data_IF_444258706749
#
_entry.id   IF_444258706749
#
_cell.length_a   1.000
_cell.length_b   1.000
_cell.length_c   1.000
_cell.angle_alpha   90.00
_cell.angle_beta   90.00
_cell.angle_gamma   90.00
#
_symmetry.space_group_name_H-M   'P 1'
#
loop_
_entity.id
_entity.type
_entity.pdbx_description
1 polymer ?
#
# COMPACT_ATOMS: atom_id res chain seq x y z
N UNK A 1 -12.27 -11.75 -45.69
CA UNK A 1 -11.29 -10.84 -45.60
C UNK A 1 -9.70 -11.42 -44.95
N UNK A 2 -9.09 -11.40 -45.73
CA UNK A 2 -7.75 -11.79 -45.05
C UNK A 2 -6.63 -10.87 -44.11
N UNK A 3 -7.22 -11.26 -43.44
CA UNK A 3 -5.85 -10.33 -42.27
C UNK A 3 -4.39 -10.57 -42.72
N UNK A 4 -3.77 -10.12 -43.21
CA UNK A 4 -2.05 -10.78 -43.22
C UNK A 4 -1.67 -10.72 -41.71
N UNK A 5 -0.86 -11.83 -42.02
CA UNK A 5 -0.53 -12.27 -40.42
C UNK A 5 0.82 -11.72 -40.13
N UNK A 6 1.40 -11.31 -40.74
CA UNK A 6 2.96 -10.64 -40.51
C UNK A 6 3.01 -9.24 -41.24
N UNK A 7 3.26 -8.24 -39.55
CA UNK A 7 2.98 -6.75 -39.88
C UNK A 7 4.75 -6.64 -40.40
N UNK A 8 4.75 -6.29 -41.92
CA UNK A 8 6.31 -6.75 -42.14
C UNK A 8 7.06 -4.84 -41.66
N UNK A 9 6.39 -4.17 -41.66
CA UNK A 9 6.83 -2.44 -41.81
C UNK A 9 7.11 -1.92 -40.41
N UNK A 10 7.10 -2.81 -39.21
CA UNK A 10 7.23 -2.13 -37.75
C UNK A 10 8.86 -1.57 -37.84
N UNK A 11 9.90 -2.24 -38.42
CA UNK A 11 10.91 -1.50 -38.21
C UNK A 11 10.91 -0.01 -39.21
N UNK A 12 10.00 0.28 -40.13
CA UNK A 12 10.19 1.40 -40.57
C UNK A 12 9.01 2.61 -40.01
N UNK A 13 8.17 2.07 -38.98
CA UNK A 13 7.85 3.20 -38.23
C UNK A 13 8.23 4.13 -37.37
N UNK A 14 7.81 5.33 -37.53
CA UNK A 14 8.16 6.52 -36.21
C UNK A 14 8.02 5.86 -34.80
N UNK A 15 9.17 6.20 -34.09
CA UNK A 15 8.92 5.91 -32.47
C UNK A 15 7.38 6.64 -32.26
N UNK A 16 7.04 7.55 -32.33
CA UNK A 16 5.89 7.65 -31.96
C UNK A 16 4.51 7.11 -32.04
N UNK A 17 4.67 6.78 -33.12
CA UNK A 17 3.81 5.43 -33.80
C UNK A 17 3.89 4.34 -33.00
N UNK A 18 5.21 3.81 -32.86
CA UNK A 18 5.37 2.52 -32.14
C UNK A 18 4.82 2.89 -30.68
N UNK A 19 4.98 3.90 -29.81
CA UNK A 19 4.40 4.03 -28.53
C UNK A 19 3.52 4.14 -28.59
N UNK A 20 2.28 4.07 -29.31
CA UNK A 20 0.58 4.39 -29.66
C UNK A 20 0.55 2.81 -29.50
N UNK A 21 1.21 2.46 -30.54
CA UNK A 21 0.94 0.76 -30.34
C UNK A 21 1.50 -0.53 -29.15
N UNK A 22 2.54 0.50 -28.39
CA UNK A 22 3.39 -0.36 -27.66
C UNK A 22 2.48 -0.19 -25.92
N UNK A 23 1.44 0.99 -26.00
CA UNK A 23 0.26 2.01 -25.08
C UNK A 23 -0.53 0.44 -25.00
N UNK A 24 -1.39 -0.09 -26.45
CA UNK A 24 -1.76 -1.01 -26.43
C UNK A 24 -1.66 -2.47 -25.95
N UNK A 25 -0.34 -2.88 -25.83
CA UNK A 25 -0.19 -4.38 -25.72
C UNK A 25 -0.15 -4.42 -24.39
N UNK A 26 -0.28 -5.58 -24.19
CA UNK A 26 -0.57 -6.54 -23.08
C UNK A 26 1.28 -6.64 -22.18
N UNK A 27 0.75 -7.36 -20.93
CA UNK A 27 2.33 -7.39 -20.22
C UNK A 27 3.24 -8.46 -21.08
N UNK A 28 2.51 -9.58 -21.13
CA UNK A 28 3.28 -10.06 -22.01
C UNK A 28 3.77 -10.12 -23.96
N UNK A 29 3.24 -9.44 -24.27
CA UNK A 29 3.22 -8.64 -25.79
C UNK A 29 4.08 -7.60 -25.76
N UNK A 30 4.10 -6.92 -25.20
CA UNK A 30 5.77 -5.78 -24.01
C UNK A 30 6.56 -6.78 -23.80
N UNK A 31 6.38 -7.50 -23.29
CA UNK A 31 8.20 -8.28 -22.90
C UNK A 31 8.27 -9.24 -23.77
N UNK A 32 7.84 -9.50 -24.61
CA UNK A 32 8.04 -10.13 -25.68
C UNK A 32 8.70 -9.17 -26.67
N UNK A 33 8.27 -8.15 -27.07
CA UNK A 33 8.74 -6.99 -28.02
C UNK A 33 10.46 -6.88 -27.59
N UNK A 34 10.33 -6.29 -25.90
CA UNK A 34 11.19 -6.10 -25.46
C UNK A 34 12.71 -7.11 -25.24
N UNK A 35 12.05 -8.17 -25.89
CA UNK A 35 13.26 -8.97 -26.05
C UNK A 35 13.53 -9.19 -27.32
N UNK A 36 13.41 -8.95 -28.25
CA UNK A 36 13.31 -8.54 -29.46
C UNK A 36 14.94 -8.02 -30.33
N UNK A 37 14.80 -6.57 -29.67
CA UNK A 37 15.99 -5.60 -30.29
C UNK A 37 16.40 -4.42 -28.58
N UNK A 38 17.72 -3.96 -28.94
CA UNK A 38 18.14 -2.58 -27.83
C UNK A 38 16.96 -1.77 -27.82
N UNK A 39 16.14 -1.17 -29.22
CA UNK A 39 15.63 0.01 -29.26
C UNK A 39 14.40 -0.36 -28.96
N UNK A 40 13.94 -1.40 -29.06
CA UNK A 40 12.22 -1.76 -28.91
C UNK A 40 12.00 -2.21 -27.10
N UNK A 41 13.46 -2.43 -26.60
CA UNK A 41 13.01 -2.80 -25.19
C UNK A 41 13.10 -1.06 -24.97
N UNK A 42 14.08 -0.15 -25.46
CA UNK A 42 14.04 1.20 -25.12
C UNK A 42 12.33 1.72 -25.37
N UNK A 43 12.02 1.56 -26.15
CA UNK A 43 10.49 2.38 -26.24
C UNK A 43 9.75 1.58 -25.67
N UNK A 44 9.54 0.02 -25.05
CA UNK A 44 8.61 -0.24 -24.20
C UNK A 44 8.64 0.02 -22.94
N UNK A 45 10.29 0.13 -22.43
CA UNK A 45 10.27 1.18 -21.32
C UNK A 45 9.78 2.60 -21.20
N UNK A 46 9.73 2.99 -22.39
CA UNK A 46 9.56 4.96 -22.24
C UNK A 46 7.84 4.89 -22.75
N UNK A 47 7.17 3.73 -23.06
CA UNK A 47 5.91 3.87 -23.28
C UNK A 47 5.06 4.46 -22.07
N UNK A 48 4.07 5.57 -22.39
CA UNK A 48 3.59 6.34 -21.51
C UNK A 48 2.61 5.48 -20.44
N UNK A 49 1.86 4.82 -21.24
CA UNK A 49 0.43 4.18 -20.55
C UNK A 49 1.56 2.58 -19.68
N UNK A 50 1.16 2.97 -18.52
CA UNK A 50 1.42 1.98 -17.53
C UNK A 50 0.47 0.59 -17.60
N UNK A 51 0.71 -0.52 -17.59
CA UNK A 51 0.17 -1.95 -17.38
C UNK A 51 -0.57 -2.18 -16.69
N UNK A 52 -2.39 -1.78 -16.27
CA UNK A 52 -3.01 -1.97 -15.51
C UNK A 52 -2.98 -3.34 -14.64
N UNK A 53 -2.50 -3.42 -13.66
CA UNK A 53 -2.55 -4.60 -12.64
C UNK A 53 -3.49 -5.01 -11.74
N UNK A 54 -4.90 -5.77 -12.14
CA UNK A 54 -5.87 -5.34 -10.79
C UNK A 54 -5.58 -5.92 -9.90
N UNK A 55 -5.22 -7.46 -9.80
CA UNK A 55 -4.59 -7.53 -8.63
C UNK A 55 -2.80 -8.53 -8.76
N UNK A 56 -2.40 -7.99 -7.43
CA UNK A 56 -0.76 -8.58 -7.68
C UNK A 56 -0.49 -8.96 -6.54
N UNK A 57 -0.03 -10.33 -6.10
CA UNK A 57 0.63 -10.74 -5.30
C UNK A 57 1.68 -11.48 -4.60
N UNK A 58 2.98 -11.32 -4.32
CA UNK A 58 4.17 -12.16 -3.81
C UNK A 58 4.06 -12.56 -2.29
N UNK A 59 4.83 -13.87 -2.58
CA UNK A 59 4.17 -14.14 -1.63
C UNK A 59 5.44 -15.93 -1.15
N UNK A 60 5.87 -16.05 -0.03
CA UNK A 60 6.63 -17.26 0.37
C UNK A 60 5.46 -18.74 0.31
N UNK A 61 5.85 -19.66 -0.28
CA UNK A 61 5.44 -21.41 -0.76
C UNK A 61 5.65 -21.70 0.54
N UNK A 62 4.59 -22.46 1.25
CA UNK A 62 4.48 -22.94 2.71
C UNK A 62 5.96 -23.93 2.64
N UNK A 63 5.58 -24.83 1.48
CA UNK A 63 6.27 -26.50 1.88
C UNK A 63 7.95 -25.80 1.67
N UNK A 64 8.37 -25.17 0.38
CA UNK A 64 9.67 -24.45 -0.11
C UNK A 64 10.37 -23.31 0.51
N UNK A 65 11.53 -22.78 -0.47
CA UNK A 65 11.95 -21.47 -0.17
C UNK A 65 11.49 -20.89 -1.75
N UNK A 66 10.56 -21.28 -2.11
CA UNK A 66 10.55 -20.77 -3.74
C UNK A 66 9.51 -19.60 -3.16
N UNK A 67 9.57 -18.44 -4.73
CA UNK A 67 8.63 -17.66 -4.03
C UNK A 67 7.58 -17.77 -5.28
N UNK A 68 6.16 -17.78 -5.16
CA UNK A 68 5.12 -17.26 -5.97
C UNK A 68 4.73 -16.09 -5.81
N UNK A 69 4.79 -15.65 -7.78
CA UNK A 69 4.19 -14.25 -7.85
C UNK A 69 2.48 -14.42 -8.82
N UNK A 70 1.95 -14.05 -8.20
CA UNK A 70 0.26 -13.50 -8.80
C UNK A 70 0.30 -12.38 -9.23
N UNK A 71 0.00 -12.48 -10.43
CA UNK A 71 -0.81 -10.94 -10.85
C UNK A 71 -1.81 -11.45 -12.26
N UNK A 72 -2.88 -10.38 -12.19
CA UNK A 72 -3.80 -10.15 -13.02
C UNK A 72 -3.63 -9.07 -13.85
N UNK A 73 -3.08 -9.09 -15.14
CA UNK A 73 -3.95 -7.80 -16.07
C UNK A 73 -5.44 -7.49 -16.37
N UNK A 74 -5.73 -6.39 -16.25
CA UNK A 74 -6.65 -5.72 -16.88
C UNK A 74 -7.01 -6.47 -18.40
N UNK A 75 -8.17 -7.33 -17.89
CA UNK A 75 -9.05 -8.12 -19.45
C UNK A 75 -8.21 -9.42 -19.83
N UNK A 76 -7.39 -9.29 -18.49
CA UNK A 76 -6.37 -11.30 -18.74
C UNK A 76 -6.77 -11.82 -18.07
N UNK A 77 -6.49 -13.61 -18.16
CA UNK A 77 -6.40 -14.00 -17.38
C UNK A 77 -5.64 -13.62 -15.95
N UNK A 78 -5.62 -14.94 -14.59
CA UNK A 78 -4.66 -14.60 -13.40
C UNK A 78 -3.78 -16.06 -14.43
N UNK A 79 -2.26 -14.97 -13.60
CA UNK A 79 -1.07 -15.60 -14.24
C UNK A 79 -0.44 -16.07 -12.72
N UNK A 80 -0.11 -17.49 -12.51
CA UNK A 80 0.64 -17.77 -12.06
C UNK A 80 2.03 -18.36 -11.57
N UNK A 81 3.16 -17.72 -11.35
CA UNK A 81 4.40 -18.27 -11.82
C UNK A 81 5.23 -18.39 -10.68
N UNK A 82 5.97 -19.61 -10.59
CA UNK A 82 6.56 -20.03 -8.99
C UNK A 82 7.94 -19.75 -9.73
N UNK A 83 9.30 -19.65 -8.63
CA UNK A 83 10.23 -19.46 -8.74
C UNK A 83 11.08 -20.01 -8.04
N UNK A 84 12.10 -21.00 -8.41
CA UNK A 84 12.87 -22.28 -7.37
C UNK A 84 13.50 -20.84 -6.50
N UNK A 85 14.26 -21.32 -5.12
CA UNK A 85 15.47 -20.31 -4.15
C UNK A 85 16.61 -19.67 -5.49
N UNK A 86 16.73 -20.93 -5.98
CA UNK A 86 18.18 -20.67 -7.12
C UNK A 86 18.02 -19.48 -8.27
N UNK A 87 16.72 -19.21 -8.44
CA UNK A 87 16.41 -18.52 -9.27
C UNK A 87 15.38 -16.84 -9.41
N UNK A 88 15.43 -17.30 -8.01
CA UNK A 88 14.39 -16.12 -7.75
C UNK A 88 15.44 -14.49 -8.01
N UNK A 89 16.75 -14.79 -7.63
CA UNK A 89 17.86 -13.44 -8.23
C UNK A 89 17.85 -13.12 -9.78
N UNK A 90 17.91 -14.15 -10.70
CA UNK A 90 18.41 -14.22 -12.17
C UNK A 90 16.63 -14.01 -12.37
N UNK A 91 15.81 -13.96 -12.02
CA UNK A 91 14.47 -14.15 -13.01
C UNK A 91 13.47 -13.46 -12.15
N UNK A 92 13.09 -13.83 -11.01
CA UNK A 92 12.00 -12.92 -10.46
C UNK A 92 12.30 -11.70 -10.01
N UNK A 93 13.57 -11.20 -10.06
CA UNK A 93 13.95 -10.39 -9.07
C UNK A 93 13.71 -8.95 -10.40
N UNK A 94 14.13 -9.44 -11.49
CA UNK A 94 13.50 -8.47 -12.96
C UNK A 94 12.50 -8.53 -13.33
N UNK A 95 11.76 -9.34 -12.81
CA UNK A 95 9.88 -9.66 -13.67
C UNK A 95 9.48 -8.52 -12.43
N UNK A 96 10.05 -8.44 -11.41
CA UNK A 96 9.36 -7.91 -10.18
C UNK A 96 9.72 -6.27 -10.25
N UNK A 97 11.00 -5.82 -10.86
CA UNK A 97 11.54 -5.04 -10.88
C UNK A 97 10.71 -4.08 -12.47
N UNK A 98 10.67 -4.64 -13.42
CA UNK A 98 9.36 -4.09 -14.91
C UNK A 98 8.30 -4.42 -14.21
N UNK A 99 7.74 -5.10 -13.58
CA UNK A 99 6.26 -4.58 -12.72
C UNK A 99 5.85 -3.46 -12.17
N UNK A 100 6.84 -3.28 -11.64
CA UNK A 100 6.70 -2.04 -10.73
C UNK A 100 7.15 -0.89 -11.01
N UNK A 101 8.09 -1.34 -12.08
CA UNK A 101 8.83 0.41 -12.94
C UNK A 101 7.53 0.94 -14.14
N UNK A 102 6.72 -0.22 -14.27
CA UNK A 102 5.87 -0.04 -15.71
C UNK A 102 4.75 -0.19 -15.63
N UNK A 103 4.12 -0.79 -14.40
CA UNK A 103 2.64 -1.08 -13.76
C UNK A 103 1.83 0.21 -12.78
N UNK A 104 0.66 -0.23 -13.14
CA UNK A 104 -0.31 0.54 -12.11
C UNK A 104 -0.63 -0.38 -11.24
N UNK A 105 -0.19 -0.57 -9.71
CA UNK A 105 -1.08 -1.86 -9.18
C UNK A 105 -2.32 -1.18 -8.45
N UNK A 106 -3.45 -1.51 -8.97
CA UNK A 106 -4.82 -1.93 -8.29
C UNK A 106 -4.93 -2.13 -6.59
N UNK A 107 -4.34 -3.85 -6.72
CA UNK A 107 -4.15 -4.39 -5.23
C UNK A 107 -3.20 -5.07 -5.21
N UNK A 108 -2.08 -4.93 -4.08
CA UNK A 108 -1.09 -5.63 -3.76
C UNK A 108 -0.75 -6.62 -2.49
N UNK A 109 -0.61 -7.74 -2.80
CA UNK A 109 -0.36 -8.11 -1.64
C UNK A 109 1.24 -8.81 -1.55
N UNK A 110 1.34 -8.55 0.31
CA UNK A 110 2.36 -8.81 0.16
C UNK A 110 3.11 -10.01 1.73
N UNK A 111 3.24 -11.12 1.13
CA UNK A 111 3.48 -12.58 2.09
C UNK A 111 4.53 -13.01 2.33
N UNK A 112 5.71 -12.46 2.86
CA UNK A 112 6.82 -12.68 2.18
C UNK A 112 7.37 -12.55 4.04
N UNK A 113 7.67 -13.67 4.69
CA UNK A 113 7.52 -13.65 6.27
C UNK A 113 8.28 -15.22 6.62
N UNK A 114 8.56 -16.39 5.78
CA UNK A 114 8.83 -17.51 5.44
C UNK A 114 10.84 -17.15 6.08
N UNK A 115 12.00 -16.24 5.54
CA UNK A 115 13.25 -15.52 5.89
C UNK A 115 13.50 -14.91 5.87
N UNK A 116 14.89 -14.02 6.28
CA UNK A 116 15.28 -13.10 5.98
C UNK A 116 15.31 -12.72 4.26
N UNK A 117 15.99 -14.12 3.24
CA UNK A 117 16.50 -13.41 2.28
C UNK A 117 15.22 -13.18 1.40
N UNK A 118 13.81 -14.14 1.50
CA UNK A 118 12.56 -13.37 0.87
C UNK A 118 12.11 -11.80 1.35
N UNK A 119 12.02 -11.67 2.57
CA UNK A 119 11.56 -10.04 2.94
C UNK A 119 12.37 -9.32 2.07
N UNK A 120 13.92 -9.93 2.11
CA UNK A 120 14.98 -8.69 1.17
C UNK A 120 14.55 -8.68 -0.26
N UNK A 121 13.72 -9.23 -0.82
CA UNK A 121 13.55 -9.40 -1.91
C UNK A 121 12.88 -7.67 -2.65
N UNK A 122 12.45 -7.12 -1.93
CA UNK A 122 12.00 -5.99 -2.17
C UNK A 122 13.09 -4.97 -2.33
N UNK A 123 13.74 -5.28 -1.75
CA UNK A 123 15.57 -4.41 -1.50
C UNK A 123 16.21 -4.47 -2.80
N UNK A 124 15.88 -5.25 -3.33
CA UNK A 124 17.13 -5.52 -5.12
C UNK A 124 16.20 -5.35 -6.04
N UNK A 125 14.92 -4.51 -5.79
CA UNK A 125 14.03 -4.16 -7.29
C UNK A 125 14.93 -3.08 -7.77
N UNK A 126 15.36 -2.55 -8.88
CA UNK A 126 16.03 -2.00 -10.12
C UNK A 126 15.01 -1.00 -10.31
N UNK A 127 15.54 0.02 -11.14
CA UNK A 127 14.86 1.16 -11.67
C UNK A 127 14.80 2.01 -11.12
N UNK A 128 14.12 3.41 -11.82
CA UNK A 128 14.11 4.73 -11.29
C UNK A 128 12.80 5.81 -11.35
N UNK A 129 11.79 4.98 -11.52
CA UNK A 129 10.65 4.89 -11.63
C UNK A 129 10.12 4.95 -10.15
N UNK A 130 8.98 5.81 -9.94
CA UNK A 130 8.13 5.79 -8.96
C UNK A 130 7.28 4.33 -9.16
N UNK A 131 6.94 3.84 -7.69
CA UNK A 131 5.79 2.43 -7.60
C UNK A 131 4.97 3.44 -7.65
N UNK A 132 3.57 2.78 -8.62
CA UNK A 132 2.58 3.07 -8.85
C UNK A 132 1.35 2.58 -7.86
N UNK A 133 1.15 2.22 -6.90
CA UNK A 133 0.44 1.01 -6.06
C UNK A 133 -0.56 2.36 -5.21
N UNK A 134 -2.06 1.35 -5.93
CA UNK A 134 -3.09 1.99 -5.08
C UNK A 134 -3.33 1.47 -3.73
N UNK A 135 -3.56 0.13 -3.72
CA UNK A 135 -3.83 -0.46 -2.04
C UNK A 135 -2.82 -1.53 -1.96
N UNK A 136 -2.49 -1.82 -0.71
CA UNK A 136 -1.53 -2.57 -0.46
C UNK A 136 -2.14 -3.35 1.05
N UNK A 137 -1.87 -4.84 1.43
CA UNK A 137 -2.05 -5.48 2.41
C UNK A 137 -0.68 -6.84 2.59
N UNK A 138 -1.00 -6.89 3.81
CA UNK A 138 0.16 -8.16 3.82
C UNK A 138 0.73 -8.01 5.27
N UNK A 139 1.92 -8.88 5.42
CA UNK A 139 3.37 -8.03 6.02
C UNK A 139 4.44 -7.01 5.53
N UNK A 140 4.56 -6.66 7.10
CA UNK A 140 5.24 -5.25 7.33
C UNK A 140 6.74 -5.65 8.32
N UNK A 141 7.91 -5.47 6.83
CA UNK A 141 9.04 -5.75 7.76
C UNK A 141 9.85 -4.28 7.46
N UNK A 142 11.11 -4.41 8.44
CA UNK A 142 11.61 -2.57 8.34
C UNK A 142 12.26 -2.85 7.07
N UNK A 143 12.94 -3.66 6.36
CA UNK A 143 13.84 -4.12 5.22
C UNK A 143 13.05 -3.58 3.71
N UNK A 144 11.53 -3.65 3.94
CA UNK A 144 10.31 -2.72 3.45
C UNK A 144 10.26 -1.40 3.10
N UNK A 145 10.57 -0.53 4.55
CA UNK A 145 10.55 1.04 3.97
C UNK A 145 10.86 1.57 2.95
N UNK A 146 12.04 1.28 2.55
CA UNK A 146 13.04 1.73 0.99
C UNK A 146 11.85 1.35 0.02
N UNK A 147 11.40 0.25 -0.21
CA UNK A 147 9.87 0.02 -0.94
C UNK A 147 9.31 0.98 -0.87
N UNK A 148 8.63 0.98 0.17
CA UNK A 148 7.33 2.20 0.18
C UNK A 148 7.73 3.72 -0.01
N UNK A 149 8.76 3.72 0.30
CA UNK A 149 9.60 5.16 0.61
C UNK A 149 9.76 5.64 -1.68
N UNK A 150 9.72 4.39 -2.18
CA UNK A 150 9.80 4.61 -3.91
C UNK A 150 8.09 4.60 -4.19
N UNK A 151 7.54 4.24 -3.62
CA UNK A 151 5.62 4.81 -3.71
C UNK A 151 5.70 5.48 -4.36
N UNK A 152 5.02 6.57 -5.53
CA UNK A 152 4.63 7.44 -5.83
C UNK A 152 3.89 8.31 -4.86
N UNK A 153 3.84 9.68 -4.18
CA UNK A 153 3.17 10.31 -3.59
C UNK A 153 1.85 10.08 -3.82
N UNK A 154 0.27 10.35 -2.95
CA UNK A 154 -0.83 10.00 -3.59
C UNK A 154 -1.27 8.93 -4.26
N UNK A 155 -0.67 8.24 -4.88
CA UNK A 155 -0.79 7.18 -5.76
C UNK A 155 -1.53 6.09 -4.60
N UNK A 156 -1.47 5.72 -3.35
CA UNK A 156 -2.16 4.81 -2.41
C UNK A 156 -3.42 5.82 -1.98
N UNK A 157 -4.42 5.03 -2.07
CA UNK A 157 -5.66 4.83 -1.28
C UNK A 157 -5.77 4.18 -0.03
N UNK A 158 -5.49 2.93 0.36
CA UNK A 158 -5.53 2.04 1.49
C UNK A 158 -4.39 1.73 1.78
N UNK A 159 -3.79 0.69 3.02
CA UNK A 159 -3.01 -0.20 3.56
C UNK A 159 -3.43 -0.79 4.68
N UNK A 160 -3.28 -1.93 4.57
CA UNK A 160 -3.55 -2.88 5.57
C UNK A 160 -2.26 -3.76 5.74
N UNK A 161 -1.41 -3.41 6.71
CA UNK A 161 -0.10 -4.09 7.43
C UNK A 161 -0.08 -4.84 8.53
N UNK A 162 0.55 -5.86 8.66
CA UNK A 162 1.03 -6.57 10.01
C UNK A 162 2.24 -6.62 10.29
N UNK A 163 2.51 -6.39 11.42
CA UNK A 163 3.96 -5.97 11.84
C UNK A 163 3.98 -6.95 12.80
N UNK A 164 5.01 -8.67 12.55
CA UNK A 164 4.84 -9.69 13.61
C UNK A 164 5.68 -9.59 14.37
N UNK A 165 6.39 -8.46 14.59
CA UNK A 165 7.94 -8.75 15.07
C UNK A 165 7.56 -8.31 16.70
N UNK A 166 8.44 -9.19 17.82
CA UNK A 166 8.51 -8.91 19.07
C UNK A 166 9.58 -7.53 19.56
N UNK A 167 9.48 -6.82 18.71
CA UNK A 167 10.83 -5.56 18.93
C UNK A 167 9.92 -4.69 18.24
N UNK A 168 10.53 -3.10 19.37
CA UNK A 168 9.17 -2.19 19.25
C UNK A 168 8.89 -1.71 17.99
N UNK A 169 7.55 -0.97 17.62
CA UNK A 169 7.55 -0.66 16.13
C UNK A 169 8.03 0.62 15.96
N UNK A 170 9.08 1.10 14.66
CA UNK A 170 9.19 2.28 14.60
C UNK A 170 8.22 3.07 14.19
N UNK A 171 7.74 3.98 15.01
CA UNK A 171 7.09 5.01 15.13
C UNK A 171 6.90 6.16 13.71
N UNK A 172 8.37 6.73 14.16
CA UNK A 172 9.00 7.76 13.54
C UNK A 172 9.49 7.79 11.91
N UNK A 173 10.07 6.72 11.93
CA UNK A 173 10.08 5.73 10.53
C UNK A 173 9.02 5.67 9.60
N UNK A 174 8.28 5.09 10.15
CA UNK A 174 6.88 4.75 9.29
C UNK A 174 6.02 6.20 8.62
N UNK A 175 5.65 6.75 10.04
CA UNK A 175 4.64 7.42 9.73
C UNK A 175 5.45 9.06 8.96
N UNK A 176 7.06 8.65 8.56
CA UNK A 176 8.20 9.68 7.62
C UNK A 176 7.78 9.05 6.50
N UNK A 177 7.01 7.92 5.77
CA UNK A 177 6.81 7.44 4.73
C UNK A 177 6.32 8.06 3.84
N UNK A 178 5.98 8.75 2.48
CA UNK A 178 5.42 9.49 1.58
C UNK A 178 4.31 8.89 1.66
N UNK A 179 4.08 7.60 1.16
CA UNK A 179 3.01 6.57 1.04
C UNK A 179 1.99 7.06 2.31
N UNK A 180 2.44 6.70 3.26
CA UNK A 180 2.24 6.52 4.53
C UNK A 180 1.17 7.84 4.94
N UNK A 181 2.10 8.89 4.42
CA UNK A 181 1.96 10.41 4.85
C UNK A 181 0.90 10.86 4.16
N UNK A 182 0.12 10.16 2.68
CA UNK A 182 -0.23 11.12 2.38
C UNK A 182 -1.81 10.11 1.66
N UNK A 183 -2.22 9.29 2.62
CA UNK A 183 -3.12 8.40 2.59
C UNK A 183 -4.14 8.34 3.76
N UNK A 184 -5.57 8.31 3.10
CA UNK A 184 -6.65 9.20 3.83
C UNK A 184 -6.80 7.56 4.75
N UNK A 185 -6.92 6.65 4.55
CA UNK A 185 -7.35 5.21 4.93
C UNK A 185 -6.16 3.99 5.23
N UNK A 186 -5.73 3.78 7.11
CA UNK A 186 -4.77 2.71 6.65
C UNK A 186 -4.83 2.10 8.06
N UNK A 187 -4.60 1.01 8.37
CA UNK A 187 -4.88 -0.32 9.06
C UNK A 187 -3.46 -0.81 9.04
N UNK A 188 -2.69 -0.61 10.53
CA UNK A 188 -1.72 -1.56 11.02
C UNK A 188 -2.02 -1.94 12.46
N UNK A 189 -1.72 -4.14 12.37
CA UNK A 189 -1.31 -4.43 13.19
C UNK A 189 -0.19 -4.86 13.58
N UNK A 190 -0.22 -3.88 14.95
CA UNK A 190 1.49 -4.24 15.65
C UNK A 190 1.56 -4.77 16.92
N UNK A 191 2.14 -5.88 17.16
CA UNK A 191 2.22 -6.70 18.33
C UNK A 191 2.72 -5.95 19.59
N UNK A 192 3.53 -4.61 19.54
CA UNK A 192 4.25 -4.31 20.13
C UNK A 192 4.45 -2.47 19.47
N UNK A 193 3.95 -1.36 20.49
CA UNK A 193 3.56 -0.09 19.82
C UNK A 193 3.34 0.79 21.72
N UNK A 194 4.64 1.63 21.89
CA UNK A 194 3.78 2.55 22.84
C UNK A 194 3.32 3.89 22.58
N UNK A 195 3.72 4.72 21.62
CA UNK A 195 3.72 5.76 21.00
C UNK A 195 2.68 6.23 19.97
N UNK A 196 2.41 5.04 18.71
CA UNK A 196 2.33 5.21 17.58
C UNK A 196 0.78 5.55 17.49
N UNK A 197 -0.11 5.67 18.71
CA UNK A 197 -1.29 6.62 18.56
C UNK A 197 -1.09 8.07 19.05
N UNK A 198 -0.34 7.99 19.71
CA UNK A 198 -0.14 9.50 20.21
C UNK A 198 0.47 10.08 19.00
N UNK A 199 1.59 9.35 18.61
CA UNK A 199 2.20 10.24 16.92
C UNK A 199 1.03 10.53 16.32
N UNK A 200 0.03 9.75 15.67
CA UNK A 200 -0.95 9.75 15.28
C UNK A 200 -1.37 10.79 14.87
N UNK A 201 -2.05 10.81 16.09
CA UNK A 201 -3.12 12.16 17.01
C UNK A 201 -2.30 13.67 17.03
N UNK A 202 -0.78 13.79 17.64
CA UNK A 202 -0.11 14.63 16.96
C UNK A 202 -0.27 15.42 15.55
N UNK A 203 0.18 14.79 14.67
CA UNK A 203 0.17 14.38 13.18
C UNK A 203 -0.93 14.77 12.62
N UNK A 204 -2.02 14.68 13.24
CA UNK A 204 -3.65 15.31 12.63
C UNK A 204 -4.02 16.29 13.59
N UNK A 205 -3.52 16.42 14.26
CA UNK A 205 -3.91 17.98 14.91
C UNK A 205 -3.25 19.68 14.54
N UNK A 206 -2.07 18.73 14.03
CA UNK A 206 -0.70 19.85 13.06
C UNK A 206 -1.49 19.36 12.12
N UNK A 207 -1.41 18.98 11.43
CA UNK A 207 -2.13 18.69 9.69
C UNK A 207 -3.23 18.95 9.25
N UNK A 208 -3.97 19.77 8.44
CA UNK A 208 -5.47 19.71 8.33
C UNK A 208 -5.86 18.71 7.35
N UNK A 209 -6.18 17.36 7.88
CA UNK A 209 -6.59 16.52 7.72
C UNK A 209 -7.78 16.17 7.01
N UNK A 210 -8.04 15.43 5.83
CA UNK A 210 -9.74 15.50 5.23
C UNK A 210 -10.44 14.97 6.05
N UNK A 211 -11.24 15.17 6.43
CA UNK A 211 -12.66 14.46 7.10
C UNK A 211 -12.94 13.64 6.38
N UNK A 212 -13.36 12.04 7.10
CA UNK A 212 -13.40 11.02 7.21
C UNK A 212 -12.19 10.36 6.45
N UNK A 213 -11.06 10.70 7.08
CA UNK A 213 -9.90 10.29 6.88
C UNK A 213 -9.82 8.87 8.34
N UNK A 214 -9.48 7.99 7.95
CA UNK A 214 -9.42 7.03 9.25
C UNK A 214 -8.07 6.21 9.17
N UNK A 215 -7.82 5.84 10.65
CA UNK A 215 -6.61 5.13 10.83
C UNK A 215 -6.90 4.02 11.74
N UNK A 216 -6.51 3.02 11.76
CA UNK A 216 -6.41 1.70 12.51
C UNK A 216 -5.06 1.24 13.45
N UNK A 217 -5.04 0.91 14.24
CA UNK A 217 -4.01 0.06 15.16
C UNK A 217 -4.58 -0.93 15.98
N UNK A 218 -3.89 -2.14 15.54
CA UNK A 218 -4.29 -3.49 16.75
C UNK A 218 -4.31 -3.15 18.40
N UNK A 219 -3.25 -2.74 18.52
CA UNK A 219 -2.29 -2.32 19.78
C UNK A 219 -2.28 -0.74 19.93
N UNK A 220 -2.64 -0.09 20.99
CA UNK A 220 -2.78 1.10 21.23
C UNK A 220 -1.07 1.02 22.61
N UNK A 221 -0.13 -0.24 22.43
CA UNK A 221 0.46 -0.46 23.70
C UNK A 221 -0.24 -0.50 24.98
N UNK A 222 -1.07 -1.03 25.21
CA UNK A 222 -1.89 -1.06 26.62
C UNK A 222 -2.40 -0.35 27.20
N UNK A 223 -1.94 1.18 26.23
CA UNK A 223 -2.50 2.47 27.17
C UNK A 223 -4.00 2.66 27.33
N UNK A 224 -4.43 3.25 28.45
CA UNK A 224 -5.62 2.89 29.05
C UNK A 224 -5.77 4.85 28.06
N UNK A 225 -7.29 4.59 28.19
CA UNK A 225 -7.88 6.49 27.97
C UNK A 225 -6.73 7.30 28.65
N UNK A 226 -6.83 7.24 30.27
CA UNK A 226 -6.75 8.54 30.36
C UNK A 226 -5.13 8.87 30.12
N UNK A 227 -4.25 7.66 29.58
CA UNK A 227 -2.81 8.00 29.43
C UNK A 227 -2.92 8.92 27.79
N UNK A 228 -4.00 8.71 27.33
CA UNK A 228 -4.08 9.35 25.66
C UNK A 228 -4.76 11.13 26.61
N UNK A 229 -5.28 10.83 27.55
CA UNK A 229 -5.92 12.70 28.58
C UNK A 229 -4.84 13.42 28.72
N UNK A 230 -4.16 12.64 29.72
CA UNK A 230 -2.38 13.26 30.03
C UNK A 230 -1.67 13.75 29.23
N UNK A 231 -1.38 13.14 27.67
CA UNK A 231 -0.81 13.22 26.80
C UNK A 231 -0.98 14.51 25.88
N UNK A 232 -2.18 14.66 25.96
CA UNK A 232 -3.18 16.14 24.98
C UNK A 232 -3.54 17.27 26.28
N UNK A 233 -3.65 17.02 27.43
CA UNK A 233 -4.08 18.16 28.16
C UNK A 233 -5.86 18.14 28.05
N UNK A 234 -6.37 18.84 29.43
CA UNK A 234 -7.56 19.13 29.26
C UNK A 234 -8.26 19.78 28.30
N UNK A 235 -7.50 21.11 27.92
CA UNK A 235 -7.97 21.79 26.90
C UNK A 235 -8.59 21.50 25.51
N UNK A 236 -7.67 20.59 25.24
CA UNK A 236 -8.01 19.52 23.88
C UNK A 236 -9.22 18.85 23.76
N UNK A 237 -9.48 18.63 24.92
CA UNK A 237 -10.61 17.64 25.03
C UNK A 237 -12.37 17.94 24.67
N UNK A 238 -12.79 17.91 24.22
CA UNK A 238 -14.00 18.36 23.87
C UNK A 238 -15.10 17.45 24.67
N UNK A 239 -15.02 16.12 24.32
CA UNK A 239 -16.02 15.17 24.68
C UNK A 239 -15.05 14.00 25.25
N UNK A 240 -15.65 12.77 26.35
CA UNK A 240 -15.15 11.71 26.58
C UNK A 240 -15.91 10.88 27.32
N UNK A 241 -15.85 9.61 26.74
CA UNK A 241 -16.52 8.19 27.37
C UNK A 241 -15.12 7.17 27.91
N UNK A 242 -16.12 6.07 28.24
CA UNK A 242 -14.88 4.74 28.49
C UNK A 242 -13.78 4.27 27.36
N UNK A 243 -14.55 4.53 25.85
CA UNK A 243 -14.40 4.44 25.00
C UNK A 243 -13.60 5.25 23.71
N UNK A 244 -14.44 6.60 23.96
CA UNK A 244 -14.19 7.82 22.86
C UNK A 244 -13.19 9.26 23.41
N UNK A 245 -13.01 9.25 22.84
CA UNK A 245 -11.82 10.52 23.37
C UNK A 245 -12.47 11.39 21.78
N UNK A 246 -13.22 12.58 21.88
CA UNK A 246 -13.20 13.91 20.72
C UNK A 246 -11.90 15.12 20.97
N UNK A 247 -11.21 15.61 20.39
CA UNK A 247 -10.21 16.08 20.80
C UNK A 247 -10.25 17.42 19.53
N UNK A 248 -10.01 18.19 19.57
CA UNK A 248 -9.70 19.52 18.88
C UNK A 248 -8.56 19.52 18.10
N UNK A 249 -9.04 19.76 16.72
CA UNK A 249 -7.56 20.16 16.12
C UNK A 249 -7.39 21.60 15.89
N UNK A 250 -6.42 21.89 15.08
CA UNK A 250 -6.45 23.89 15.30
C UNK A 250 -7.44 23.77 13.73
N UNK A 251 -7.87 23.39 12.98
CA UNK A 251 -9.37 23.31 11.78
C UNK A 251 -10.55 23.57 13.22
N UNK A 252 -11.04 24.20 13.51
CA UNK A 252 -12.49 24.47 14.84
C UNK A 252 -13.36 23.71 13.65
N UNK A 253 -13.28 23.65 12.53
CA UNK A 253 -14.81 22.80 11.72
C UNK A 253 -14.24 21.61 11.79
N UNK A 254 -13.22 21.09 12.62
CA UNK A 254 -13.18 19.54 12.18
C UNK A 254 -12.24 18.58 13.44
N UNK A 255 -12.68 17.63 14.13
CA UNK A 255 -12.45 17.19 15.38
C UNK A 255 -12.16 15.88 15.04
N UNK A 256 -10.96 15.41 15.36
CA UNK A 256 -10.22 14.03 16.10
C UNK A 256 -11.34 13.22 16.76
N UNK A 257 -11.36 11.80 16.89
CA UNK A 257 -11.98 10.97 17.19
C UNK A 257 -10.84 10.17 17.20
N UNK A 258 -10.78 9.81 18.78
CA UNK A 258 -10.38 8.31 19.09
C UNK A 258 -11.56 7.44 19.71
N UNK A 259 -11.51 6.36 19.25
CA UNK A 259 -12.10 5.31 19.66
C UNK A 259 -11.04 3.92 19.99
N UNK A 260 -11.19 3.59 21.05
CA UNK A 260 -10.93 2.22 21.69
C UNK A 260 -11.71 0.93 21.71
N UNK A 261 -11.20 -0.48 21.14
CA UNK A 261 -12.07 -1.59 21.25
C UNK A 261 -11.17 -2.92 21.69
N UNK A 262 -11.73 -3.74 21.72
CA UNK A 262 -11.17 -5.11 22.42
C UNK A 262 -10.43 -4.38 23.72
N UNK A 263 -11.12 -4.14 24.72
CA UNK A 263 -10.59 -3.53 25.86
C UNK A 263 -9.39 -2.93 25.78
N UNK A 264 -9.26 -1.80 25.10
CA UNK A 264 -8.16 -0.65 25.18
C UNK A 264 -7.24 -1.17 24.25
N UNK A 265 -6.87 -2.25 23.88
CA UNK A 265 -6.02 -2.64 22.77
C UNK A 265 -6.37 -2.07 21.88
N UNK A 266 -7.43 -2.15 20.72
CA UNK A 266 -7.32 -1.57 19.45
C UNK A 266 -7.96 -0.12 19.68
N UNK A 267 -7.37 0.88 18.51
CA UNK A 267 -7.76 2.47 18.29
C UNK A 267 -8.16 2.21 17.19
N UNK A 268 -9.01 3.21 16.95
CA UNK A 268 -9.40 3.90 15.56
C UNK A 268 -9.46 5.36 15.99
N UNK A 269 -8.95 6.27 14.85
CA UNK A 269 -8.77 7.50 14.86
C UNK A 269 -9.40 8.06 13.62
N UNK A 270 -10.28 9.03 13.55
CA UNK A 270 -11.20 9.69 12.57
C UNK A 270 -11.60 10.87 12.50
N UNK A 271 -11.30 11.29 11.80
CA UNK A 271 -11.37 13.10 11.31
C UNK A 271 -12.84 13.34 10.71
N UNK A 272 -13.77 13.82 11.54
CA UNK A 272 -14.92 14.37 11.32
C UNK A 272 -15.22 15.92 11.52
N UNK A 273 -16.55 16.14 11.39
CA UNK A 273 -16.91 17.41 11.31
C UNK A 273 -16.99 18.49 12.72
N UNK A 274 -16.85 19.65 12.93
CA UNK A 274 -17.51 19.83 14.24
C UNK A 274 -18.30 20.16 14.83
N UNK A 275 -19.56 19.59 13.86
CA UNK A 275 -20.89 19.18 13.90
C UNK A 275 -21.48 18.09 14.17
N UNK A 276 -20.13 16.87 14.36
CA UNK A 276 -20.43 15.82 14.63
C UNK A 276 -21.05 15.14 15.88
N UNK A 277 -22.32 14.67 15.66
CA UNK A 277 -22.78 14.08 17.11
C UNK A 277 -22.63 12.75 18.25
N UNK A 278 -22.61 12.96 19.21
CA UNK A 278 -22.10 12.16 19.93
C UNK A 278 -23.53 10.39 19.28
N UNK A 279 -24.74 10.99 19.05
CA UNK A 279 -25.49 10.04 18.80
C UNK A 279 -24.88 8.97 17.50
N UNK A 280 -23.92 9.84 16.79
CA UNK A 280 -23.26 9.26 15.52
C UNK A 280 -21.64 8.54 15.90
N UNK A 281 -21.26 8.35 16.78
CA UNK A 281 -20.19 7.72 17.59
C UNK A 281 -20.24 6.27 17.69
N UNK A 282 -21.88 5.42 17.13
CA UNK A 282 -21.99 4.22 17.52
C UNK A 282 -21.65 3.65 15.55
N UNK A 283 -21.42 4.69 15.14
CA UNK A 283 -21.45 4.73 13.59
C UNK A 283 -20.17 4.32 13.14
N UNK A 284 -19.20 4.72 14.11
CA UNK A 284 -17.42 4.70 13.98
C UNK A 284 -17.39 3.25 13.81
N UNK A 285 -17.05 2.39 12.83
CA UNK A 285 -16.95 0.94 12.96
C UNK A 285 -15.47 0.39 13.57
N UNK A 286 -15.59 -0.49 14.77
CA UNK A 286 -14.60 -1.06 15.27
C UNK A 286 -14.23 -2.22 14.61
N UNK A 287 -14.45 -2.82 13.29
CA UNK A 287 -13.69 -3.24 12.11
C UNK A 287 -13.90 -2.95 11.08
N UNK A 288 -13.31 -2.38 10.02
CA UNK A 288 -14.11 -1.93 9.10
C UNK A 288 -13.61 -3.68 8.17
N UNK A 289 -14.91 -4.26 7.70
CA UNK A 289 -14.83 -5.01 6.42
C UNK A 289 -15.06 -4.71 5.11
N UNK A 290 -15.36 -3.61 5.14
CA UNK A 290 -16.02 -2.88 4.14
C UNK A 290 -15.43 -2.29 2.69
N UNK A 291 -14.77 -1.12 3.49
CA UNK A 291 -13.86 -0.66 2.69
C UNK A 291 -12.70 -1.77 1.80
N UNK A 292 -11.82 -2.39 2.17
CA UNK A 292 -11.46 -3.37 1.71
C UNK A 292 -11.49 -4.57 0.70
N UNK A 293 -12.97 -5.02 0.77
CA UNK A 293 -13.58 -5.49 0.26
C UNK A 293 -13.98 -4.93 -1.90
N UNK A 294 -13.96 -3.94 -1.48
CA UNK A 294 -13.99 -2.74 -2.48
C UNK A 294 -12.51 -2.39 -3.25
N UNK A 295 -11.20 -3.10 -2.86
CA UNK A 295 -10.16 -3.34 -3.43
C UNK A 295 -9.74 -4.81 -4.01
N UNK A 296 -10.78 -5.29 -3.67
CA UNK A 296 -10.62 -7.12 -4.35
C UNK A 296 -11.98 -7.32 -5.09
N UNK A 297 -13.00 -6.94 -5.14
CA UNK A 297 -14.29 -6.78 -6.23
C UNK A 297 -14.12 -5.31 -7.23
N UNK A 298 -12.82 -5.69 -8.03
CA UNK A 298 -12.96 -5.13 -9.62
C UNK A 298 -11.95 -6.16 -10.91
#
# INVERSE_FOLDING_TARGET
MWFDRNFENWNFLPNEIKLLCINRLDFKSRLSLGATAHNERSLVNNASERIYINSFSIRDRSDSRDLEIRFRERGNPEQIKIFREDQIVLKAIPLLSYLFNNGYIHSFGLYLNKNQESIRILTRLTGESPFYIRGVRGQLHLEHFPFFARCAANSMKGMTLRYEKLEMFPVDRFLALPAVNSIEFWRIDVSFSRDLGVAIIRKWIEKDVKIGSTHKISSCGGKPMDDFIAEFGQELILDRTDTILRIKTRNPSKHLILKTYNHSDGCVFKMVPSDFKPSDYSKIPNRDHTLLNNFSRV
#
